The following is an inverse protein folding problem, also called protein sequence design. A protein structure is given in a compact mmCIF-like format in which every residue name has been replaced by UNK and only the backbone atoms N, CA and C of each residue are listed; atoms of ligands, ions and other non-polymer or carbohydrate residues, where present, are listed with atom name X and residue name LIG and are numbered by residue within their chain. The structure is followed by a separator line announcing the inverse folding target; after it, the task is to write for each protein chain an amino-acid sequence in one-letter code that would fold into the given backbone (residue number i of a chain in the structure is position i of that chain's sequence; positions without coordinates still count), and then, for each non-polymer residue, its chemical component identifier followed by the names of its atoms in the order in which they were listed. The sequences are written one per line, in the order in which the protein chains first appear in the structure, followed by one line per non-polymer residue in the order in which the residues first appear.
data_IF_738117391180
#
_entry.id   IF_738117391180
#
_cell.length_a   1.000
_cell.length_b   1.000
_cell.length_c   1.000
_cell.angle_alpha   90.00
_cell.angle_beta   90.00
_cell.angle_gamma   90.00
#
_symmetry.space_group_name_H-M   'P 1'
#
loop_
_entity.id
_entity.type
_entity.pdbx_description
1 polymer ?
#
# COMPACT_ATOMS: atom_id res chain seq x y z
N UNK A 1 -6.66 5.14 -14.71
CA UNK A 1 -6.35 5.13 -13.36
C UNK A 1 -4.83 4.44 -13.89
N UNK A 2 -3.90 5.30 -13.56
CA UNK A 2 -2.59 4.28 -13.75
C UNK A 2 -2.21 2.81 -13.04
N UNK A 3 -1.65 1.54 -12.88
CA UNK A 3 -1.60 1.18 -12.18
C UNK A 3 0.16 1.54 -11.37
N UNK A 4 -0.21 1.64 -10.50
CA UNK A 4 1.08 1.58 -9.39
C UNK A 4 2.34 1.14 -10.14
N UNK A 5 3.61 1.76 -9.95
CA UNK A 5 4.67 0.71 -10.57
C UNK A 5 5.24 -0.06 -9.74
N UNK A 6 5.32 -1.16 -10.12
CA UNK A 6 5.60 -2.53 -9.33
C UNK A 6 6.77 -2.16 -8.05
N UNK A 7 7.34 -1.15 -8.16
CA UNK A 7 8.36 -0.48 -7.10
C UNK A 7 8.07 0.12 -6.02
N UNK A 8 7.24 0.75 -6.34
CA UNK A 8 5.99 1.31 -5.16
C UNK A 8 5.41 0.67 -4.30
N UNK A 9 5.24 -0.54 -4.23
CA UNK A 9 4.54 -1.81 -3.18
C UNK A 9 5.99 -2.74 -2.83
N UNK A 10 6.39 -2.81 -2.86
CA UNK A 10 8.26 -3.50 -3.06
C UNK A 10 8.35 -3.11 -1.59
N UNK A 11 8.35 -4.35 -0.53
CA UNK A 11 8.96 -4.07 0.28
C UNK A 11 10.31 -3.86 0.75
N UNK A 12 10.90 -3.10 1.45
CA UNK A 12 12.60 -3.27 1.43
C UNK A 12 12.86 -4.08 1.86
N UNK A 13 13.66 -4.92 1.65
CA UNK A 13 14.64 -6.65 1.93
C UNK A 13 15.23 -6.24 3.50
N UNK A 14 14.25 -7.15 4.91
CA UNK A 14 15.15 -7.02 6.01
C UNK A 14 16.08 -8.45 5.80
N UNK A 15 17.17 -8.24 7.11
CA UNK A 15 17.89 -9.61 6.83
C UNK A 15 16.99 -11.01 7.11
N UNK A 16 16.10 -10.69 7.67
CA UNK A 16 15.29 -12.17 8.18
C UNK A 16 14.38 -12.68 6.80
N UNK A 17 13.84 -11.38 5.70
CA UNK A 17 13.53 -12.02 4.60
C UNK A 17 14.48 -12.59 3.41
N UNK A 18 15.58 -12.48 3.74
CA UNK A 18 16.62 -13.05 3.04
C UNK A 18 17.02 -14.03 3.39
N UNK A 19 16.86 -14.59 4.83
CA UNK A 19 17.17 -15.44 5.70
C UNK A 19 16.32 -16.93 5.01
N UNK A 20 15.15 -16.81 5.38
CA UNK A 20 13.89 -17.56 4.87
C UNK A 20 14.10 -17.93 3.73
N UNK A 21 14.07 -16.99 2.51
CA UNK A 21 14.05 -17.36 1.35
C UNK A 21 15.08 -18.20 0.93
N UNK A 22 16.39 -18.09 1.29
CA UNK A 22 17.43 -18.86 1.48
C UNK A 22 17.07 -20.04 1.78
N UNK A 23 16.22 -20.30 3.03
CA UNK A 23 16.30 -21.68 3.53
C UNK A 23 15.15 -22.52 2.86
N UNK A 24 14.39 -21.56 1.63
CA UNK A 24 13.35 -22.39 0.83
C UNK A 24 13.91 -22.49 -0.33
N UNK A 25 14.92 -21.74 -0.57
CA UNK A 25 15.68 -22.35 -1.80
C UNK A 25 16.23 -23.69 -2.07
N UNK A 26 17.25 -23.26 -0.65
CA UNK A 26 18.15 -24.85 -0.28
C UNK A 26 16.85 -25.84 0.05
N UNK A 27 15.77 -25.84 0.67
CA UNK A 27 15.30 -26.84 0.45
C UNK A 27 14.47 -27.78 -0.93
N UNK A 28 14.08 -26.52 -1.80
CA UNK A 28 13.49 -26.71 -3.08
C UNK A 28 15.10 -27.28 -3.96
N UNK A 29 15.80 -26.54 -4.14
CA UNK A 29 16.98 -27.20 -4.36
C UNK A 29 17.46 -28.70 -4.06
N UNK A 30 17.26 -28.66 -3.05
CA UNK A 30 17.31 -30.76 -1.97
C UNK A 30 16.30 -31.05 -2.61
N UNK A 31 15.37 -31.22 -2.56
CA UNK A 31 14.09 -31.73 -2.85
C UNK A 31 14.13 -32.31 -4.62
N UNK A 32 14.50 -31.36 -4.97
CA UNK A 32 14.61 -31.15 -6.87
C UNK A 32 16.30 -32.17 -6.76
N UNK A 33 17.26 -32.61 -6.25
CA UNK A 33 18.56 -32.43 -6.75
C UNK A 33 18.48 -34.05 -5.90
N UNK A 34 17.81 -34.36 -4.51
CA UNK A 34 18.51 -34.92 -3.74
C UNK A 34 18.27 -36.38 -4.77
N UNK A 35 16.44 -37.23 -4.93
CA UNK A 35 16.64 -38.22 -5.94
C UNK A 35 17.25 -38.19 -7.19
N UNK A 36 17.60 -37.18 -7.85
CA UNK A 36 18.75 -37.57 -8.78
C UNK A 36 20.47 -37.87 -8.74
N UNK A 37 20.74 -37.51 -7.36
CA UNK A 37 22.49 -37.38 -7.12
C UNK A 37 22.95 -38.72 -7.06
N UNK A 38 22.23 -40.05 -6.82
CA UNK A 38 22.64 -41.02 -6.90
C UNK A 38 22.73 -41.85 -8.15
N UNK A 39 22.29 -41.06 -9.05
CA UNK A 39 21.92 -41.58 -10.79
C UNK A 39 23.18 -40.30 -11.34
N UNK A 40 23.12 -39.25 -11.14
CA UNK A 40 24.41 -38.40 -11.06
C UNK A 40 25.73 -39.22 -10.71
N UNK A 41 25.81 -39.30 -9.77
CA UNK A 41 27.23 -40.35 -9.04
C UNK A 41 27.64 -41.28 -9.58
N UNK A 42 26.59 -42.32 -10.27
CA UNK A 42 26.69 -43.28 -11.59
C UNK A 42 27.21 -43.26 -12.70
N UNK A 43 26.80 -42.25 -13.27
CA UNK A 43 27.25 -41.54 -14.60
C UNK A 43 28.43 -41.03 -14.37
N UNK A 44 28.98 -39.80 -13.60
CA UNK A 44 29.93 -39.61 -13.21
C UNK A 44 30.30 -38.28 -12.15
N UNK A 45 31.45 -38.34 -11.45
CA UNK A 45 31.62 -37.67 -10.07
C UNK A 45 31.80 -36.42 -11.08
N UNK A 46 32.47 -35.67 -12.21
CA UNK A 46 32.27 -34.49 -12.92
C UNK A 46 31.21 -34.06 -12.92
N UNK A 47 29.72 -35.02 -13.21
CA UNK A 47 28.53 -34.09 -13.31
C UNK A 47 28.02 -33.40 -12.06
N UNK A 48 28.04 -34.38 -10.84
CA UNK A 48 27.84 -34.09 -9.54
C UNK A 48 28.35 -32.70 -8.96
N UNK A 49 29.45 -32.31 -9.47
CA UNK A 49 30.24 -31.19 -9.11
C UNK A 49 29.91 -30.31 -9.76
N UNK A 50 29.61 -30.44 -11.43
CA UNK A 50 29.37 -29.17 -12.15
C UNK A 50 27.73 -29.10 -11.84
N UNK A 51 26.90 -29.51 -11.47
CA UNK A 51 25.73 -29.36 -11.29
C UNK A 51 26.16 -28.29 -9.65
N UNK A 52 26.37 -28.84 -8.74
CA UNK A 52 26.99 -27.83 -7.26
C UNK A 52 26.98 -27.05 -7.96
N UNK A 53 28.40 -26.57 -8.58
CA UNK A 53 29.22 -25.25 -9.21
C UNK A 53 28.19 -24.56 -9.89
N UNK A 54 27.12 -24.77 -10.63
CA UNK A 54 26.32 -24.01 -11.50
C UNK A 54 25.02 -23.75 -10.74
N UNK A 55 24.68 -24.63 -9.66
CA UNK A 55 24.05 -24.18 -8.39
C UNK A 55 24.51 -23.26 -7.43
N UNK A 56 25.47 -23.03 -7.01
CA UNK A 56 26.20 -22.45 -6.51
C UNK A 56 26.40 -20.65 -7.23
N UNK A 57 26.63 -21.08 -8.61
CA UNK A 57 26.54 -19.61 -9.37
C UNK A 57 24.78 -18.82 -9.56
N UNK A 58 23.62 -20.03 -9.51
CA UNK A 58 22.69 -19.59 -9.34
C UNK A 58 22.71 -18.93 -8.02
N UNK A 59 22.82 -19.25 -6.93
CA UNK A 59 22.51 -19.02 -5.89
C UNK A 59 23.02 -17.38 -5.43
N UNK A 60 23.89 -16.91 -6.55
CA UNK A 60 24.50 -15.67 -5.90
C UNK A 60 23.50 -15.02 -7.45
N UNK A 61 23.41 -15.23 -8.28
CA UNK A 61 22.89 -14.56 -9.60
C UNK A 61 21.29 -14.46 -9.34
N UNK A 62 20.59 -15.17 -8.61
CA UNK A 62 19.27 -14.85 -7.77
C UNK A 62 19.49 -13.34 -6.89
N UNK A 63 20.69 -12.43 -6.61
CA UNK A 63 20.48 -11.70 -5.80
C UNK A 63 19.84 -10.76 -7.13
N UNK A 64 20.64 -10.75 -7.71
CA UNK A 64 20.48 -9.51 -9.54
C UNK A 64 19.09 -9.29 -9.80
N UNK A 65 18.14 -10.29 -9.41
CA UNK A 65 16.77 -11.08 -10.12
C UNK A 65 16.12 -9.45 -9.73
N UNK A 66 16.04 -8.27 -9.15
CA UNK A 66 15.51 -7.10 -8.75
C UNK A 66 15.87 -6.02 -9.91
N UNK A 67 17.19 -6.08 -10.36
CA UNK A 67 17.65 -4.83 -10.96
C UNK A 67 17.61 -5.86 -12.93
N UNK A 68 17.53 -6.63 -12.73
CA UNK A 68 16.96 -7.45 -14.28
C UNK A 68 16.20 -8.82 -13.87
N UNK A 69 14.81 -8.37 -14.00
CA UNK A 69 13.82 -9.64 -13.40
C UNK A 69 13.82 -10.59 -14.45
N UNK A 70 13.72 -10.12 -15.68
CA UNK A 70 13.38 -11.23 -16.47
C UNK A 70 14.39 -11.91 -16.87
N UNK A 71 15.92 -11.28 -17.49
CA UNK A 71 16.95 -11.93 -17.82
C UNK A 71 17.88 -12.79 -16.71
N UNK A 72 17.51 -12.60 -15.36
CA UNK A 72 17.81 -13.73 -14.53
C UNK A 72 16.57 -14.30 -14.25
N UNK A 73 15.54 -14.38 -14.11
CA UNK A 73 14.80 -15.58 -14.49
C UNK A 73 15.02 -16.42 -15.75
N UNK A 74 15.01 -15.87 -16.37
CA UNK A 74 15.43 -17.00 -17.98
C UNK A 74 16.61 -17.60 -17.44
N UNK A 75 17.70 -17.02 -17.11
CA UNK A 75 19.17 -17.82 -17.16
C UNK A 75 18.88 -19.07 -16.02
N UNK A 76 18.05 -18.46 -14.95
CA UNK A 76 18.23 -19.37 -13.90
C UNK A 76 17.31 -20.51 -14.19
N UNK A 77 16.05 -20.27 -14.78
CA UNK A 77 15.38 -21.71 -15.43
C UNK A 77 16.09 -21.92 -16.34
N UNK A 78 16.96 -21.93 -17.31
CA UNK A 78 17.60 -22.70 -18.52
C UNK A 78 18.60 -23.26 -17.60
N UNK A 79 19.76 -22.99 -16.47
CA UNK A 79 20.21 -23.60 -15.86
C UNK A 79 19.52 -24.68 -15.15
N UNK A 80 18.24 -25.07 -14.54
CA UNK A 80 17.72 -25.58 -14.14
C UNK A 80 16.86 -27.10 -15.19
N UNK A 81 16.99 -26.67 -16.29
CA UNK A 81 17.59 -28.07 -17.52
C UNK A 81 18.12 -29.07 -17.31
N UNK A 82 19.40 -28.53 -16.75
CA UNK A 82 20.47 -29.27 -16.51
C UNK A 82 20.73 -29.44 -14.93
N UNK A 83 20.49 -28.30 -13.88
CA UNK A 83 20.79 -28.75 -12.67
C UNK A 83 19.86 -28.52 -11.61
N UNK A 84 20.09 -29.52 -10.49
CA UNK A 84 18.92 -30.02 -9.79
C UNK A 84 18.67 -28.77 -9.01
N UNK A 85 20.31 -28.61 -8.26
CA UNK A 85 20.63 -27.58 -7.27
C UNK A 85 20.19 -26.16 -7.83
N UNK A 86 20.40 -26.32 -9.14
CA UNK A 86 20.10 -24.74 -9.80
C UNK A 86 18.30 -24.51 -9.60
N UNK A 87 17.43 -25.58 -8.83
CA UNK A 87 16.09 -25.39 -8.77
C UNK A 87 15.23 -24.17 -8.15
N UNK A 88 16.14 -24.44 -6.86
CA UNK A 88 15.73 -23.31 -6.00
C UNK A 88 15.88 -22.01 -6.65
N UNK A 89 16.80 -21.43 -6.83
CA UNK A 89 17.49 -20.16 -7.48
C UNK A 89 16.33 -19.96 -7.85
N UNK A 90 15.68 -20.55 -9.45
CA UNK A 90 14.95 -20.70 -10.35
C UNK A 90 13.66 -20.42 -9.93
N UNK A 91 13.14 -21.00 -9.21
CA UNK A 91 11.41 -20.64 -8.47
C UNK A 91 11.45 -19.64 -8.07
N UNK A 92 12.63 -19.22 -7.34
CA UNK A 92 12.38 -18.26 -6.55
C UNK A 92 12.60 -16.51 -7.42
N UNK A 93 13.07 -16.86 -8.14
CA UNK A 93 13.11 -15.96 -9.82
C UNK A 93 11.88 -15.66 -10.24
N UNK A 94 11.38 -16.50 -10.68
CA UNK A 94 9.94 -16.78 -11.22
C UNK A 94 8.81 -16.28 -10.68
N UNK A 95 8.84 -16.78 -8.98
CA UNK A 95 7.83 -16.10 -8.10
C UNK A 95 8.46 -14.35 -7.79
N UNK A 96 9.72 -13.69 -8.48
CA UNK A 96 9.34 -13.12 -7.90
C UNK A 96 9.13 -11.85 -9.34
N UNK A 97 9.41 -12.83 -10.20
CA UNK A 97 8.77 -11.77 -11.35
C UNK A 97 7.19 -12.29 -11.77
N UNK A 98 6.58 -12.92 -11.15
CA UNK A 98 4.81 -12.92 -11.54
C UNK A 98 4.89 -12.03 -9.87
N UNK A 99 5.57 -11.76 -8.99
CA UNK A 99 4.82 -10.75 -8.48
C UNK A 99 4.40 -9.61 -8.91
N UNK A 100 5.41 -8.92 -10.22
CA UNK A 100 5.10 -7.82 -10.93
C UNK A 100 3.72 -7.63 -12.01
N UNK A 101 3.24 -8.95 -11.92
CA UNK A 101 2.41 -9.03 -12.79
C UNK A 101 1.75 -8.50 -14.48
N UNK A 102 2.95 -8.18 -14.69
CA UNK A 102 3.32 -8.17 -16.54
C UNK A 102 2.88 -9.85 -16.93
N UNK A 103 1.74 -10.18 -17.30
CA UNK A 103 1.54 -11.16 -17.82
C UNK A 103 2.31 -11.94 -19.15
N UNK A 104 2.99 -10.87 -19.72
CA UNK A 104 3.51 -11.27 -21.13
C UNK A 104 5.30 -11.57 -20.51
N UNK A 105 5.57 -11.02 -19.59
CA UNK A 105 7.13 -11.65 -19.37
C UNK A 105 6.39 -12.92 -18.17
N UNK A 106 5.29 -13.27 -17.33
CA UNK A 106 5.13 -14.09 -17.17
C UNK A 106 5.23 -15.34 -17.57
N UNK A 107 4.16 -15.39 -18.96
CA UNK A 107 3.99 -16.17 -19.70
C UNK A 107 4.63 -16.84 -20.61
N UNK A 108 6.12 -15.58 -20.65
CA UNK A 108 7.36 -15.85 -21.50
C UNK A 108 8.33 -16.94 -20.50
N UNK A 109 8.61 -16.43 -19.47
CA UNK A 109 9.57 -17.32 -18.40
C UNK A 109 8.57 -18.32 -17.59
N UNK A 110 7.15 -18.32 -17.52
CA UNK A 110 6.66 -19.73 -17.48
C UNK A 110 6.76 -21.03 -18.17
N UNK A 111 6.61 -20.19 -19.24
CA UNK A 111 7.47 -21.51 -20.43
C UNK A 111 8.24 -21.85 -20.67
N UNK A 112 9.06 -20.71 -20.33
CA UNK A 112 10.88 -21.59 -20.29
C UNK A 112 11.26 -22.18 -19.13
N UNK A 113 10.25 -21.89 -17.97
CA UNK A 113 10.70 -22.82 -16.90
C UNK A 113 10.18 -24.22 -16.56
N UNK A 114 8.91 -23.85 -17.23
CA UNK A 114 8.46 -25.52 -17.68
C UNK A 114 8.99 -26.07 -18.69
N UNK A 115 9.60 -25.57 -19.78
CA UNK A 115 9.94 -26.83 -20.48
C UNK A 115 11.36 -26.80 -20.05
N UNK A 116 12.02 -26.10 -19.26
CA UNK A 116 13.67 -26.94 -18.91
C UNK A 116 13.16 -27.54 -17.79
N UNK A 117 12.01 -27.60 -16.74
CA UNK A 117 11.95 -28.74 -15.20
C UNK A 117 11.12 -29.66 -16.35
N UNK A 118 10.92 -30.00 -17.42
CA UNK A 118 10.14 -31.30 -18.15
C UNK A 118 11.26 -31.72 -19.10
N UNK A 119 12.36 -30.85 -19.66
CA UNK A 119 13.90 -31.50 -19.90
C UNK A 119 14.22 -32.51 -18.86
N UNK A 120 14.71 -31.41 -18.21
CA UNK A 120 15.17 -32.56 -16.58
C UNK A 120 14.83 -33.73 -16.31
N UNK A 121 13.53 -33.54 -16.13
CA UNK A 121 12.89 -34.83 -15.81
C UNK A 121 13.24 -36.08 -16.54
N UNK A 122 12.71 -36.18 -18.70
CA UNK A 122 13.40 -36.32 -19.08
C UNK A 122 15.02 -37.08 -19.49
N UNK A 123 15.74 -36.25 -19.05
CA UNK A 123 17.13 -36.21 -18.96
C UNK A 123 17.57 -37.54 -17.75
N UNK A 124 16.99 -36.97 -16.53
CA UNK A 124 16.98 -37.75 -15.26
C UNK A 124 15.93 -38.49 -14.86
N UNK A 125 14.97 -39.50 -15.74
CA UNK A 125 13.90 -40.06 -14.92
C UNK A 125 14.16 -40.48 -13.67
N UNK A 126 13.51 -39.89 -12.72
CA UNK A 126 13.23 -40.44 -11.36
C UNK A 126 12.58 -41.55 -11.27
N UNK A 127 13.04 -42.72 -10.93
CA UNK A 127 11.85 -44.13 -10.63
C UNK A 127 11.07 -44.87 -11.65
N UNK A 128 11.14 -44.60 -13.14
CA UNK A 128 10.77 -44.98 -14.12
C UNK A 128 9.48 -44.61 -14.35
N UNK A 129 8.86 -43.50 -14.02
CA UNK A 129 7.71 -42.18 -13.96
C UNK A 129 7.16 -42.73 -15.35
N UNK A 130 5.95 -42.42 -15.90
CA UNK A 130 5.16 -42.46 -17.05
C UNK A 130 5.42 -40.96 -17.46
N UNK A 131 5.55 -40.65 -18.72
CA UNK A 131 5.95 -39.25 -19.28
C UNK A 131 4.53 -39.16 -18.81
N UNK A 132 3.77 -39.15 -19.24
CA UNK A 132 2.18 -38.47 -18.61
C UNK A 132 2.14 -38.13 -17.27
N UNK A 133 2.81 -38.82 -16.15
CA UNK A 133 2.71 -38.57 -14.73
C UNK A 133 3.65 -37.35 -14.44
N UNK A 134 4.88 -37.35 -15.27
CA UNK A 134 6.07 -36.43 -14.79
C UNK A 134 5.23 -35.18 -15.79
N UNK A 135 4.51 -35.07 -16.45
CA UNK A 135 3.94 -33.78 -17.49
C UNK A 135 3.06 -33.12 -16.07
N UNK A 136 2.12 -34.26 -16.26
CA UNK A 136 1.19 -33.69 -15.04
C UNK A 136 1.44 -32.93 -14.24
N UNK A 137 2.64 -33.37 -13.12
CA UNK A 137 3.08 -32.85 -12.19
C UNK A 137 3.67 -31.33 -12.05
N UNK A 138 4.26 -31.86 -13.40
CA UNK A 138 5.07 -30.32 -14.25
C UNK A 138 4.33 -29.07 -13.85
N UNK A 139 3.29 -29.57 -14.96
CA UNK A 139 2.03 -28.78 -15.07
C UNK A 139 1.91 -27.95 -13.79
N UNK A 140 1.22 -28.64 -12.86
CA UNK A 140 0.58 -28.48 -11.27
C UNK A 140 1.73 -27.78 -10.64
N UNK A 141 2.75 -28.21 -10.63
CA UNK A 141 3.97 -27.39 -10.33
C UNK A 141 4.09 -25.79 -10.66
N UNK A 142 4.54 -25.96 -12.04
CA UNK A 142 4.68 -24.53 -12.59
C UNK A 142 3.42 -23.57 -12.53
N UNK A 143 2.17 -24.16 -12.73
CA UNK A 143 0.65 -23.21 -12.75
C UNK A 143 0.73 -22.82 -10.96
N UNK A 144 1.36 -23.55 -10.02
CA UNK A 144 1.00 -23.10 -8.63
C UNK A 144 2.14 -22.19 -8.56
N UNK A 145 3.18 -22.22 -8.57
CA UNK A 145 4.20 -21.22 -8.69
C UNK A 145 4.47 -20.29 -8.67
N UNK A 146 3.39 -19.89 -10.47
CA UNK A 146 2.46 -19.07 -10.68
C UNK A 146 2.00 -18.07 -10.67
N UNK A 147 0.76 -19.31 -10.23
CA UNK A 147 -0.62 -18.40 -9.28
C UNK A 147 0.09 -18.05 -7.96
N UNK A 148 1.29 -18.69 -7.31
CA UNK A 148 1.45 -18.07 -5.93
C UNK A 148 2.26 -16.96 -6.01
N UNK A 149 2.93 -16.85 -6.67
CA UNK A 149 3.70 -15.31 -7.12
C UNK A 149 2.67 -14.40 -7.67
N UNK A 150 1.88 -14.71 -8.72
CA UNK A 150 0.82 -13.16 -8.67
C UNK A 150 -0.67 -13.34 -7.85
N UNK A 151 -0.36 -14.10 -6.46
CA UNK A 151 -1.23 -14.01 -6.10
C UNK A 151 -0.80 -12.76 -4.46
N UNK A 152 0.51 -13.06 -4.45
CA UNK A 152 1.31 -12.32 -3.76
C UNK A 152 1.85 -10.97 -4.10
N UNK A 153 1.71 -10.85 -5.50
CA UNK A 153 1.67 -9.51 -6.46
C UNK A 153 0.32 -8.45 -6.07
N UNK A 154 -0.55 -9.55 -6.14
CA UNK A 154 -2.31 -8.69 -5.80
C UNK A 154 -2.80 -8.19 -4.62
N UNK A 155 -1.82 -9.18 -3.63
CA UNK A 155 -2.13 -8.55 -2.45
C UNK A 155 -1.51 -7.91 -1.82
N UNK A 156 -0.52 -7.34 -2.04
CA UNK A 156 0.33 -6.05 -2.33
C UNK A 156 -0.53 -4.97 -2.51
N UNK A 157 -0.47 -4.92 -3.90
CA UNK A 157 -0.84 -4.00 -4.68
C UNK A 157 -2.55 -3.49 -4.15
N UNK A 158 -3.23 -4.53 -3.65
CA UNK A 158 -4.46 -4.27 -2.83
C UNK A 158 -4.47 -3.85 -1.25
N UNK A 159 -3.26 -4.19 -0.61
CA UNK A 159 -2.72 -3.55 0.40
C UNK A 159 -1.94 -2.21 0.49
N UNK A 160 -1.40 -1.67 -0.42
CA UNK A 160 -0.78 -0.53 -0.87
C UNK A 160 -2.23 0.38 -0.78
N UNK A 161 -3.23 -0.14 -2.08
CA UNK A 161 -4.07 0.56 -2.55
C UNK A 161 -5.23 0.96 -1.34
N UNK A 162 -5.29 0.12 -0.68
CA UNK A 162 -6.18 0.47 0.63
C UNK A 162 -5.55 1.64 1.83
N UNK A 163 -3.97 1.47 1.78
CA UNK A 163 -3.23 2.96 2.49
C UNK A 163 -3.39 3.93 1.79
N UNK A 164 -2.96 3.90 0.74
CA UNK A 164 -3.51 5.18 -0.06
C UNK A 164 -5.21 5.64 0.52
N UNK A 165 -5.93 5.27 -0.15
CA UNK A 165 -7.44 5.07 0.21
C UNK A 165 -7.85 5.98 1.62
N UNK A 166 -7.04 5.35 2.50
CA UNK A 166 -7.39 5.87 4.31
C UNK A 166 -6.59 7.40 4.27
N UNK A 167 -5.45 6.97 4.02
CA UNK A 167 -4.53 8.43 4.40
C UNK A 167 -4.80 9.85 3.33
N UNK A 168 -6.12 9.49 2.16
CA UNK A 168 -6.56 10.30 1.50
C UNK A 168 -7.82 10.57 1.93
N UNK A 169 -8.88 9.75 2.74
CA UNK A 169 -10.08 9.59 3.45
C UNK A 169 -9.61 10.81 4.67
N UNK A 170 -8.95 10.29 5.62
CA UNK A 170 -8.34 10.57 6.63
C UNK A 170 -8.07 12.48 6.09
N UNK A 171 -7.09 12.71 5.83
CA UNK A 171 -6.86 14.03 4.19
C UNK A 171 -7.97 14.93 4.86
N UNK A 172 -9.03 14.61 3.96
CA UNK A 172 -10.08 15.18 3.28
C UNK A 172 -10.92 15.32 4.67
N UNK A 173 -11.00 13.98 5.58
CA UNK A 173 -12.12 13.94 6.86
C UNK A 173 -11.24 15.56 7.76
N UNK A 174 -10.22 15.67 7.90
CA UNK A 174 -9.33 16.67 8.26
C UNK A 174 -10.18 18.08 7.82
N UNK A 175 -9.93 18.44 6.67
CA UNK A 175 -9.81 19.30 5.73
C UNK A 175 -11.74 19.70 6.19
N UNK A 176 -12.33 19.09 5.94
CA UNK A 176 -13.98 18.97 6.34
C UNK A 176 -14.44 19.39 7.76
N UNK A 177 -13.49 18.97 8.91
CA UNK A 177 -13.81 19.47 10.22
C UNK A 177 -13.09 20.41 10.08
N UNK A 178 -12.22 21.57 9.26
CA UNK A 178 -11.74 22.74 9.49
C UNK A 178 -12.71 23.70 8.58
N UNK A 179 -13.05 23.35 7.81
CA UNK A 179 -13.95 23.96 6.99
C UNK A 179 -15.37 23.90 7.71
N UNK A 180 -15.89 23.26 8.08
CA UNK A 180 -17.05 23.35 9.55
C UNK A 180 -17.12 23.98 10.53
N UNK A 181 -15.25 24.04 10.95
CA UNK A 181 -15.27 25.02 12.18
C UNK A 181 -15.48 25.75 11.74
N UNK A 182 -14.80 26.47 10.53
CA UNK A 182 -14.62 28.12 9.65
C UNK A 182 -16.22 28.30 9.49
N UNK A 183 -16.99 27.95 8.83
CA UNK A 183 -18.33 27.89 8.39
C UNK A 183 -19.02 28.17 10.14
N UNK A 184 -18.96 27.33 10.89
CA UNK A 184 -19.21 27.48 12.27
C UNK A 184 -19.38 29.01 12.69
N UNK A 185 -17.69 29.21 13.10
CA UNK A 185 -17.63 30.40 13.37
C UNK A 185 -18.09 32.19 12.67
N UNK A 186 -18.10 31.56 11.24
CA UNK A 186 -18.78 32.27 10.27
C UNK A 186 -20.05 32.67 10.51
N UNK A 187 -20.92 31.45 10.44
CA UNK A 187 -22.69 31.43 11.41
C UNK A 187 -22.65 32.45 12.54
N UNK A 188 -21.56 32.57 13.67
CA UNK A 188 -21.71 32.39 15.28
C UNK A 188 -21.64 34.46 15.14
N UNK A 189 -20.34 34.69 14.02
CA UNK A 189 -20.55 36.29 14.11
C UNK A 189 -21.05 36.75 13.12
N UNK A 190 -22.28 36.29 12.43
CA UNK A 190 -23.14 36.73 12.05
C UNK A 190 -24.42 37.00 12.59
N UNK A 191 -24.71 36.05 13.51
CA UNK A 191 -25.55 35.94 14.08
C UNK A 191 -25.50 37.08 15.40
N UNK A 192 -24.09 37.28 16.03
CA UNK A 192 -23.73 38.45 16.97
C UNK A 192 -24.05 39.96 16.14
N UNK A 193 -23.44 40.14 15.18
CA UNK A 193 -23.87 40.93 14.25
C UNK A 193 -25.31 41.58 14.27
N UNK A 194 -25.85 40.45 13.61
CA UNK A 194 -27.44 40.43 13.59
C UNK A 194 -27.96 40.98 15.36
N UNK A 195 -27.74 40.38 16.71
CA UNK A 195 -28.01 40.93 17.44
C UNK A 195 -27.69 42.13 18.58
N UNK A 196 -26.03 42.66 17.77
CA UNK A 196 -25.66 43.85 18.03
C UNK A 196 -26.32 44.90 17.00
N UNK A 197 -27.08 44.38 15.91
CA UNK A 197 -27.26 45.55 15.21
C UNK A 197 -28.78 46.32 15.53
N UNK A 198 -29.84 44.96 16.01
CA UNK A 198 -30.66 45.16 16.60
C UNK A 198 -30.81 46.17 17.53
N UNK A 199 -29.71 45.66 19.34
CA UNK A 199 -29.80 46.43 20.20
C UNK A 199 -29.35 47.41 19.80
N UNK A 200 -28.86 48.45 18.97
CA UNK A 200 -27.67 49.39 18.77
C UNK A 200 -28.98 50.52 18.28
N UNK A 201 -29.72 49.52 17.47
CA UNK A 201 -30.87 50.32 16.82
C UNK A 201 -31.60 50.63 17.54
N UNK A 202 -32.12 49.98 18.67
CA UNK A 202 -33.29 50.53 20.24
C UNK A 202 -32.70 51.31 20.60
N UNK A 203 -31.20 51.50 21.20
CA UNK A 203 -30.30 52.57 21.92
C UNK A 203 -30.67 53.62 21.02
N UNK A 204 -30.62 53.82 19.87
CA UNK A 204 -30.62 55.03 18.75
C UNK A 204 -31.79 55.54 18.70
N UNK A 205 -33.10 54.34 18.46
CA UNK A 205 -34.35 55.07 18.88
C UNK A 205 -34.63 55.50 19.93
N UNK A 206 -34.54 54.91 21.16
CA UNK A 206 -34.82 55.58 23.01
C UNK A 206 -34.07 56.96 22.48
N UNK A 207 -32.79 56.78 22.42
CA UNK A 207 -32.06 58.56 22.39
C UNK A 207 -32.34 59.32 21.49
N UNK A 208 -33.33 59.29 20.18
CA UNK A 208 -34.29 59.64 19.44
C UNK A 208 -35.31 60.62 19.88
N UNK A 209 -35.84 59.69 20.39
CA UNK A 209 -37.57 59.90 20.94
C UNK A 209 -37.00 60.72 22.22
N UNK A 210 -35.74 60.53 22.58
CA UNK A 210 -35.51 61.12 24.25
C UNK A 210 -34.32 62.90 23.39
N UNK A 211 -33.87 62.77 22.71
CA UNK A 211 -33.86 64.23 21.85
C UNK A 211 -35.09 65.23 21.55
N UNK A 212 -36.01 64.31 20.87
CA UNK A 212 -36.83 64.80 20.58
C UNK A 212 -38.47 65.69 21.08
N UNK A 213 -38.22 65.05 22.33
CA UNK A 213 -39.49 65.63 22.93
C UNK A 213 -38.97 66.64 23.92
N UNK A 214 -39.60 67.77 24.08
CA UNK A 214 -39.31 69.13 24.69
C UNK A 214 -39.99 68.59 25.76
N UNK A 215 -41.11 68.40 26.23
CA UNK A 215 -42.22 68.22 27.38
C UNK A 215 -41.70 67.26 28.15
N UNK A 216 -41.14 66.65 28.44
CA UNK A 216 -40.45 65.80 29.77
C UNK A 216 -39.81 66.51 30.55
N UNK A 217 -40.63 65.90 32.14
CA UNK A 217 -40.06 66.16 33.09
C UNK A 217 -38.31 65.68 33.62
N UNK A 218 -37.98 66.28 34.69
CA UNK A 218 -36.47 65.76 35.09
C UNK A 218 -36.46 64.42 35.57
N UNK A 219 -37.72 64.18 35.67
CA UNK A 219 -37.89 62.55 36.42
C UNK A 219 -37.63 61.78 34.97
N UNK A 220 -38.49 61.61 34.06
CA UNK A 220 -39.23 60.95 32.86
C UNK A 220 -37.54 61.25 32.05
N UNK A 221 -36.95 62.12 31.81
CA UNK A 221 -35.86 62.50 31.27
C UNK A 221 -34.89 61.45 32.04
N UNK A 222 -34.44 61.22 32.84
CA UNK A 222 -33.56 60.56 34.15
C UNK A 222 -33.87 58.91 33.81
N UNK A 223 -35.23 58.63 33.70
CA UNK A 223 -35.73 57.13 33.62
C UNK A 223 -35.34 56.69 32.48
N UNK A 224 -35.98 57.86 30.96
CA UNK A 224 -34.93 57.42 29.79
C UNK A 224 -33.92 56.87 29.64
N UNK A 225 -32.72 58.12 30.07
CA UNK A 225 -31.13 57.77 29.89
C UNK A 225 -31.06 56.61 30.92
N UNK A 226 -31.77 56.33 31.93
CA UNK A 226 -31.04 54.86 32.83
C UNK A 226 -31.59 53.81 31.73
N UNK A 227 -33.27 53.81 30.50
CA UNK A 227 -32.84 52.87 30.22
C UNK A 227 -31.94 52.08 29.07
N UNK A 228 -31.40 53.55 28.47
CA UNK A 228 -30.81 53.52 27.51
C UNK A 228 -29.33 52.78 27.93
N UNK A 229 -28.78 53.21 29.15
CA UNK A 229 -28.02 52.91 30.03
C UNK A 229 -27.77 51.38 30.31
N UNK A 230 -28.91 50.81 30.66
CA UNK A 230 -28.69 49.21 30.52
C UNK A 230 -28.93 48.73 29.92
N UNK A 231 -29.57 49.05 28.11
CA UNK A 231 -29.33 48.36 27.45
C UNK A 231 -28.14 48.10 26.57
N UNK A 232 -27.54 49.21 26.82
CA UNK A 232 -26.19 49.68 26.39
C UNK A 232 -25.07 48.59 26.98
N UNK A 233 -25.40 48.59 28.26
CA UNK A 233 -24.35 47.62 29.10
C UNK A 233 -24.52 46.33 29.02
N UNK A 234 -26.30 46.19 28.87
CA UNK A 234 -26.73 44.29 28.45
C UNK A 234 -26.19 44.46 27.04
N UNK A 235 -25.60 44.81 26.17
CA UNK A 235 -24.94 44.81 24.94
C UNK A 235 -23.44 44.63 24.98
N UNK A 236 -22.89 45.35 26.07
CA UNK A 236 -21.47 45.08 26.22
C UNK A 236 -21.25 43.56 26.55
N UNK A 237 -22.17 43.18 27.99
CA UNK A 237 -21.92 41.97 28.03
C UNK A 237 -22.25 40.73 27.33
N UNK A 238 -23.03 40.89 26.43
CA UNK A 238 -23.78 39.74 25.64
C UNK A 238 -21.94 39.65 24.66
N UNK A 239 -21.37 41.14 24.56
CA UNK A 239 -20.18 40.88 23.26
C UNK A 239 -18.98 40.18 23.79
N UNK A 240 -19.28 40.47 25.89
CA UNK A 240 -17.95 39.70 26.07
C UNK A 240 -18.01 38.47 26.23
N UNK A 241 -19.44 37.80 27.01
CA UNK A 241 -19.17 36.81 26.64
C UNK A 241 -19.10 35.59 25.73
N UNK A 242 -19.31 36.26 24.65
CA UNK A 242 -19.27 35.29 23.21
C UNK A 242 -18.18 35.60 22.85
N UNK A 243 -17.61 36.67 23.39
CA UNK A 243 -15.77 37.07 22.91
C UNK A 243 -14.99 36.13 23.80
N UNK A 244 -15.39 35.74 25.25
CA UNK A 244 -14.90 34.92 25.88
C UNK A 244 -14.89 33.36 25.13
N UNK A 245 -15.58 32.71 24.90
CA UNK A 245 -16.17 31.34 24.47
C UNK A 245 -15.34 30.93 22.86
N UNK A 246 -14.69 32.50 21.98
CA UNK A 246 -13.94 31.94 21.27
C UNK A 246 -12.41 31.83 21.03
#
# INVERSE_FOLDING_TARGET
MDRPAPEEYQPPLRLWSHAWRLVLMVAISAVAWLPVSSDQERISELWVMGDLLLGAICFVLVFFRRRWPVPIALVLSLASAVSGTASGPAVLAVVSLATRRRWREVALVGSVAFAASQFFSTVLPTNGDSVWVSLSVNVVATAAVLAWGMYIGSRRELIWTLRNRAERAESEQELRVEQARGNERARIAREMHDVLAHRISQISMYAGALAYREDLTPAETRASAGVIRDQAHEALTDLRDVLGVL
#
